data_IF_632457665162
#
_entry.id   IF_632457665162
#
_cell.length_a   1.000
_cell.length_b   1.000
_cell.length_c   1.000
_cell.angle_alpha   90.00
_cell.angle_beta   90.00
_cell.angle_gamma   90.00
#
_symmetry.space_group_name_H-M   'P 1'
#
loop_
_entity.id
_entity.type
_entity.pdbx_description
1 polymer ?
#
# COMPACT_ATOMS: atom_id res chain seq x y z
N UNK A 1 -105.02 79.64 43.69
CA UNK A 1 -105.32 81.01 42.83
C UNK A 1 -103.73 80.57 41.83
N UNK A 2 -103.90 79.97 40.47
CA UNK A 2 -103.16 79.58 39.07
C UNK A 2 -101.75 79.15 39.43
N UNK A 3 -101.96 77.64 39.42
CA UNK A 3 -101.21 77.62 37.74
C UNK A 3 -99.68 77.43 37.94
N UNK A 4 -99.08 77.05 37.05
CA UNK A 4 -99.26 76.22 35.95
C UNK A 4 -98.21 75.27 36.38
N UNK A 5 -98.09 73.97 36.07
CA UNK A 5 -97.80 72.38 34.73
C UNK A 5 -97.07 71.54 34.71
N UNK A 6 -97.38 70.52 34.29
CA UNK A 6 -97.12 69.02 35.06
C UNK A 6 -95.85 68.18 34.83
N UNK A 7 -95.77 67.34 35.65
CA UNK A 7 -94.75 66.28 35.55
C UNK A 7 -94.71 65.34 35.12
N UNK A 8 -94.37 64.48 33.89
CA UNK A 8 -94.33 63.10 33.53
C UNK A 8 -93.26 63.18 32.23
N UNK A 9 -92.27 61.74 32.05
CA UNK A 9 -91.93 61.02 32.76
C UNK A 9 -91.16 60.25 32.81
N UNK A 10 -90.01 59.70 33.20
CA UNK A 10 -89.05 58.89 33.07
C UNK A 10 -88.87 58.27 32.08
N UNK A 11 -87.83 58.25 31.13
CA UNK A 11 -87.15 57.17 30.36
C UNK A 11 -85.32 57.73 30.16
N UNK A 12 -84.44 57.19 30.92
CA UNK A 12 -83.15 57.09 31.07
C UNK A 12 -82.75 56.28 30.04
N UNK A 13 -83.02 55.97 28.58
CA UNK A 13 -82.44 55.11 28.02
C UNK A 13 -81.01 56.05 27.69
N UNK A 14 -80.26 55.83 28.67
CA UNK A 14 -78.18 55.86 28.12
C UNK A 14 -77.91 54.55 27.65
N UNK A 15 -77.70 54.36 26.64
CA UNK A 15 -77.16 53.39 25.99
C UNK A 15 -75.44 53.90 25.79
N UNK A 16 -75.03 53.06 27.10
CA UNK A 16 -73.81 53.58 26.83
C UNK A 16 -72.80 53.05 25.69
N UNK A 17 -72.91 54.00 24.67
CA UNK A 17 -72.23 53.54 23.39
C UNK A 17 -70.26 53.89 23.55
N UNK A 18 -69.71 53.99 24.52
CA UNK A 18 -68.68 53.65 24.80
C UNK A 18 -67.90 52.66 25.13
N UNK A 19 -68.86 51.82 26.13
CA UNK A 19 -68.58 50.90 26.31
C UNK A 19 -69.22 49.79 25.15
N UNK A 20 -70.05 50.07 23.95
CA UNK A 20 -70.42 48.70 23.14
C UNK A 20 -69.05 49.54 22.10
N UNK A 21 -68.79 50.30 21.89
CA UNK A 21 -67.64 50.59 20.94
C UNK A 21 -65.77 49.69 21.45
N UNK A 22 -65.74 50.15 22.73
CA UNK A 22 -64.67 49.51 23.30
C UNK A 22 -65.12 48.06 23.04
N UNK A 23 -65.74 47.48 23.53
CA UNK A 23 -66.04 46.16 23.61
C UNK A 23 -66.12 45.47 22.00
N UNK A 24 -66.55 46.34 21.24
CA UNK A 24 -66.47 46.10 19.40
C UNK A 24 -64.75 46.03 19.14
N UNK A 25 -64.00 47.08 19.46
CA UNK A 25 -62.99 47.28 19.42
C UNK A 25 -62.10 45.91 19.40
N UNK A 26 -62.24 45.76 20.91
CA UNK A 26 -61.26 44.61 21.36
C UNK A 26 -61.85 43.15 21.21
N UNK A 27 -62.68 42.89 20.74
CA UNK A 27 -63.18 41.84 20.03
C UNK A 27 -62.87 41.71 18.59
N UNK A 28 -62.96 42.89 17.50
CA UNK A 28 -61.97 43.27 16.19
C UNK A 28 -60.45 43.25 17.00
N UNK A 29 -59.71 43.32 17.83
CA UNK A 29 -58.12 43.02 17.85
C UNK A 29 -58.21 41.72 17.86
N UNK A 30 -58.81 40.73 18.81
CA UNK A 30 -58.91 39.44 18.94
C UNK A 30 -58.93 38.58 17.49
N UNK A 31 -60.30 39.09 17.00
CA UNK A 31 -60.90 38.71 15.49
C UNK A 31 -59.78 38.43 14.69
N UNK A 32 -58.70 39.55 14.09
CA UNK A 32 -57.60 40.31 13.87
C UNK A 32 -56.48 39.09 14.13
N UNK A 33 -56.33 38.55 15.11
CA UNK A 33 -55.22 38.17 15.68
C UNK A 33 -55.68 36.55 15.52
N UNK A 34 -56.88 36.05 15.71
CA UNK A 34 -56.94 34.83 15.19
C UNK A 34 -56.80 34.49 14.01
N UNK A 35 -57.60 35.69 12.93
CA UNK A 35 -57.03 35.24 11.48
C UNK A 35 -55.88 35.30 11.50
N UNK A 36 -54.76 36.22 11.85
CA UNK A 36 -53.41 36.17 11.74
C UNK A 36 -53.00 34.29 12.02
N UNK A 37 -53.18 34.20 13.42
CA UNK A 37 -52.61 32.85 13.71
C UNK A 37 -53.45 31.61 13.07
N UNK A 38 -54.36 31.44 13.07
CA UNK A 38 -55.06 30.86 11.65
C UNK A 38 -54.40 30.46 10.12
N UNK A 39 -53.92 31.71 9.55
CA UNK A 39 -53.06 32.03 8.11
C UNK A 39 -51.64 31.20 8.36
N UNK A 40 -51.29 31.37 9.84
CA UNK A 40 -49.94 31.07 10.16
C UNK A 40 -50.35 29.15 10.36
N UNK A 41 -50.53 29.28 10.89
CA UNK A 41 -51.20 27.29 11.51
C UNK A 41 -51.57 26.71 9.65
N UNK A 42 -51.79 27.51 9.22
CA UNK A 42 -52.13 27.26 7.79
C UNK A 42 -50.71 26.73 6.70
N UNK A 43 -50.58 27.92 6.57
CA UNK A 43 -49.19 27.69 6.40
C UNK A 43 -48.11 26.73 6.61
N UNK A 44 -47.65 26.84 8.16
CA UNK A 44 -46.84 25.58 9.08
C UNK A 44 -47.37 24.65 8.43
N UNK A 45 -48.57 23.88 8.65
CA UNK A 45 -49.43 22.79 8.03
C UNK A 45 -49.46 22.60 6.55
N UNK A 46 -49.01 23.35 5.72
CA UNK A 46 -49.08 23.07 4.21
C UNK A 46 -47.10 22.58 4.62
N UNK A 47 -46.11 23.71 4.79
CA UNK A 47 -45.27 22.88 5.16
C UNK A 47 -44.83 21.66 5.37
N UNK A 48 -44.96 21.35 6.51
CA UNK A 48 -45.01 20.30 7.20
C UNK A 48 -45.86 18.60 6.47
N UNK A 49 -46.40 19.60 5.50
CA UNK A 49 -47.63 18.54 4.56
C UNK A 49 -46.43 17.87 3.43
N UNK A 50 -45.79 19.07 2.90
CA UNK A 50 -44.75 18.80 1.94
C UNK A 50 -43.65 17.87 2.09
N UNK A 51 -42.69 18.81 3.56
CA UNK A 51 -41.79 17.81 4.34
C UNK A 51 -42.07 16.27 4.65
N UNK A 52 -42.68 15.97 5.49
CA UNK A 52 -43.50 14.51 5.51
C UNK A 52 -43.76 14.09 3.81
N UNK A 53 -44.34 14.44 2.78
CA UNK A 53 -44.17 13.59 1.22
C UNK A 53 -42.72 13.78 1.11
N UNK A 54 -42.19 14.76 0.95
CA UNK A 54 -40.45 14.87 1.14
C UNK A 54 -39.68 13.55 1.30
N UNK A 55 -39.78 13.74 2.89
CA UNK A 55 -39.06 12.36 3.92
C UNK A 55 -39.55 11.26 3.43
N UNK A 56 -40.54 11.02 3.22
CA UNK A 56 -41.06 9.89 2.78
C UNK A 56 -40.74 9.10 1.38
N UNK A 57 -40.90 10.20 0.60
CA UNK A 57 -40.41 9.92 -0.88
C UNK A 57 -39.08 9.23 -0.67
N UNK A 58 -37.92 10.30 -0.10
CA UNK A 58 -36.68 10.06 0.01
C UNK A 58 -35.87 8.58 0.83
N UNK A 59 -36.84 8.37 1.64
CA UNK A 59 -36.81 7.19 2.62
C UNK A 59 -37.42 6.31 1.76
N UNK A 60 -38.39 5.54 0.97
CA UNK A 60 -37.89 4.71 -0.25
C UNK A 60 -37.02 4.53 -1.51
N UNK A 61 -36.54 5.81 -1.91
CA UNK A 61 -35.80 6.07 -2.91
C UNK A 61 -33.93 5.33 -1.73
N UNK A 62 -33.99 5.89 -1.15
CA UNK A 62 -33.38 5.17 -0.08
C UNK A 62 -32.81 3.41 0.29
N UNK A 63 -34.57 3.44 0.36
CA UNK A 63 -34.46 1.62 0.78
C UNK A 63 -33.94 0.76 -0.97
N UNK A 64 -34.45 1.66 -1.65
CA UNK A 64 -34.50 0.59 -3.01
C UNK A 64 -33.09 1.15 -3.65
N UNK A 65 -32.02 2.12 -3.48
CA UNK A 65 -30.60 2.21 -3.62
C UNK A 65 -29.54 1.65 -2.99
N UNK A 66 -30.13 1.66 -1.61
CA UNK A 66 -29.43 0.30 -0.47
C UNK A 66 -29.84 -1.07 -1.22
N UNK A 67 -30.90 -1.66 -1.97
CA UNK A 67 -31.50 -2.82 -2.24
C UNK A 67 -30.55 -3.06 -3.15
N UNK A 68 -30.51 -1.83 -4.19
CA UNK A 68 -29.37 -2.22 -5.32
C UNK A 68 -28.39 -2.48 -5.49
N UNK A 69 -27.72 -1.70 -3.97
CA UNK A 69 -25.98 -1.37 -3.63
C UNK A 69 -25.59 -2.80 -3.03
N UNK A 70 -26.76 -3.23 -2.21
CA UNK A 70 -26.50 -5.25 -1.66
C UNK A 70 -26.40 -6.03 -3.00
N UNK A 71 -27.36 -6.07 -3.48
CA UNK A 71 -27.22 -6.57 -5.27
C UNK A 71 -26.44 -6.76 -5.58
N UNK A 72 -25.65 -5.30 -5.71
CA UNK A 72 -24.39 -5.11 -6.23
C UNK A 72 -23.46 -5.92 -5.58
N UNK A 73 -23.20 -5.73 -4.45
CA UNK A 73 -21.64 -6.23 -3.26
C UNK A 73 -22.28 -7.90 -3.50
N UNK A 74 -23.67 -8.47 -3.37
CA UNK A 74 -23.48 -10.09 -3.52
C UNK A 74 -22.70 -10.51 -5.00
N UNK A 75 -23.72 -9.52 -6.02
CA UNK A 75 -22.89 -10.39 -7.69
C UNK A 75 -21.32 -10.25 -7.16
N UNK A 76 -20.61 -9.12 -7.05
CA UNK A 76 -19.31 -8.77 -7.12
C UNK A 76 -18.74 -10.16 -6.13
N UNK A 77 -19.16 -10.41 -5.19
CA UNK A 77 -18.67 -11.73 -4.33
C UNK A 77 -18.85 -12.62 -4.84
N UNK A 78 -19.74 -12.99 -5.88
CA UNK A 78 -20.00 -14.17 -6.67
C UNK A 78 -18.93 -14.82 -6.99
N UNK A 79 -18.54 -13.43 -8.16
CA UNK A 79 -17.69 -13.25 -9.43
C UNK A 79 -16.35 -13.48 -8.60
N UNK A 80 -15.96 -13.01 -7.58
CA UNK A 80 -14.76 -13.52 -7.03
C UNK A 80 -15.14 -14.78 -6.03
N UNK A 81 -16.08 -15.29 -6.19
CA UNK A 81 -15.75 -16.55 -5.74
C UNK A 81 -15.68 -17.77 -6.91
N UNK A 82 -16.40 -17.39 -8.16
CA UNK A 82 -16.35 -17.84 -9.34
C UNK A 82 -15.20 -17.55 -10.23
N UNK A 83 -14.36 -16.67 -9.71
CA UNK A 83 -12.94 -16.37 -10.13
C UNK A 83 -12.02 -17.27 -9.16
N UNK A 84 -12.11 -17.48 -8.10
CA UNK A 84 -11.34 -18.49 -7.45
C UNK A 84 -10.13 -19.25 -7.43
N UNK A 85 -8.62 -18.88 -6.95
CA UNK A 85 -8.06 -20.18 -7.58
C UNK A 85 -6.95 -20.55 -6.54
N UNK A 86 -5.84 -21.41 -6.26
CA UNK A 86 -4.74 -21.98 -5.76
C UNK A 86 -3.36 -21.56 -6.98
N UNK A 87 -2.16 -20.81 -6.37
CA UNK A 87 -1.41 -20.92 -6.58
C UNK A 87 0.04 -21.69 -6.27
N UNK A 88 0.40 -22.59 -6.90
CA UNK A 88 1.90 -23.04 -6.56
C UNK A 88 2.78 -22.09 -7.11
N UNK A 89 3.94 -21.65 -6.62
CA UNK A 89 5.24 -21.33 -6.69
C UNK A 89 6.31 -21.92 -6.55
N UNK A 90 7.11 -22.37 -7.14
CA UNK A 90 7.91 -23.56 -6.82
C UNK A 90 9.29 -22.94 -7.49
N UNK A 91 10.23 -22.98 -7.12
CA UNK A 91 11.65 -23.12 -7.57
C UNK A 91 12.32 -24.51 -7.79
N UNK A 92 12.77 -24.54 -9.06
CA UNK A 92 12.90 -25.56 -9.39
C UNK A 92 14.72 -26.23 -9.08
N UNK A 93 15.84 -24.75 -8.84
CA UNK A 93 16.46 -25.31 -8.46
C UNK A 93 16.85 -26.28 -7.34
N UNK A 94 15.79 -26.29 -6.68
CA UNK A 94 15.52 -27.11 -5.43
C UNK A 94 14.43 -27.97 -4.88
N UNK A 95 13.38 -27.63 -5.94
CA UNK A 95 12.48 -28.65 -6.08
C UNK A 95 12.33 -29.55 -6.71
N UNK A 96 13.01 -30.74 -7.02
CA UNK A 96 13.19 -31.97 -7.95
C UNK A 96 11.81 -33.22 -7.88
N UNK A 97 11.33 -33.20 -9.18
CA UNK A 97 10.72 -34.62 -9.29
C UNK A 97 11.15 -35.68 -9.26
N UNK A 98 10.83 -36.66 -9.11
CA UNK A 98 10.83 -38.19 -9.02
C UNK A 98 11.43 -38.62 -10.30
N UNK A 99 12.51 -39.63 -9.34
CA UNK A 99 13.32 -40.23 -10.65
C UNK A 99 12.57 -40.72 -11.68
N UNK A 100 11.10 -41.28 -11.55
CA UNK A 100 10.11 -42.31 -12.50
C UNK A 100 9.48 -41.07 -13.14
N UNK A 101 9.37 -40.29 -13.13
CA UNK A 101 8.83 -38.96 -14.17
C UNK A 101 10.03 -38.42 -15.16
N UNK A 102 11.60 -38.21 -14.56
CA UNK A 102 12.33 -37.59 -15.20
C UNK A 102 12.91 -38.82 -15.96
N UNK A 103 13.09 -40.03 -15.98
CA UNK A 103 13.68 -41.12 -16.58
C UNK A 103 12.60 -41.69 -17.45
N UNK A 104 11.60 -41.82 -17.36
CA UNK A 104 10.31 -41.95 -18.11
C UNK A 104 9.69 -40.46 -19.42
N UNK A 105 10.85 -39.09 -18.95
CA UNK A 105 10.65 -37.87 -19.66
C UNK A 105 8.86 -37.66 -19.41
N UNK A 106 8.08 -38.01 -18.24
CA UNK A 106 6.83 -37.97 -18.23
C UNK A 106 6.22 -36.73 -17.97
N UNK A 107 6.41 -35.99 -18.18
CA UNK A 107 6.10 -34.17 -17.69
C UNK A 107 4.14 -34.28 -17.37
N UNK A 108 3.86 -34.92 -18.25
CA UNK A 108 1.98 -35.04 -18.35
C UNK A 108 1.91 -35.79 -16.88
N UNK A 109 2.50 -36.75 -16.57
CA UNK A 109 2.37 -38.05 -15.38
C UNK A 109 2.47 -36.68 -14.18
N UNK A 110 3.80 -36.64 -14.51
CA UNK A 110 4.41 -35.27 -13.30
C UNK A 110 3.05 -34.42 -12.78
N UNK A 111 2.59 -33.46 -13.74
CA UNK A 111 1.61 -32.33 -13.83
C UNK A 111 0.21 -32.91 -13.66
N UNK A 112 -0.33 -34.39 -13.69
CA UNK A 112 -1.74 -34.87 -13.34
C UNK A 112 -1.43 -35.23 -11.91
N UNK A 113 -0.27 -35.60 -11.08
CA UNK A 113 -0.29 -35.93 -9.62
C UNK A 113 0.42 -34.77 -9.05
N UNK A 114 0.82 -33.89 -10.21
CA UNK A 114 0.61 -32.57 -8.85
C UNK A 114 -0.52 -31.98 -8.82
N UNK A 115 -1.22 -32.25 -9.92
CA UNK A 115 -2.23 -31.48 -9.47
C UNK A 115 -3.30 -32.14 -8.59
N UNK A 116 -3.66 -33.12 -8.66
CA UNK A 116 -3.64 -34.24 -7.46
C UNK A 116 -3.84 -33.91 -5.80
N UNK A 117 -2.83 -34.01 -6.27
CA UNK A 117 -1.81 -33.55 -4.69
C UNK A 117 -2.10 -32.52 -3.84
N UNK A 118 -2.06 -31.03 -5.10
CA UNK A 118 -2.63 -29.78 -4.63
C UNK A 118 -3.93 -29.89 -3.93
N UNK A 119 -4.77 -30.21 -5.09
CA UNK A 119 -5.92 -30.37 -4.55
C UNK A 119 -6.71 -31.16 -3.09
N UNK A 120 -5.73 -31.87 -3.21
CA UNK A 120 -6.45 -32.86 -2.12
C UNK A 120 -5.62 -32.27 -0.96
N UNK A 121 -4.48 -31.59 -0.84
CA UNK A 121 -4.15 -30.80 0.88
C UNK A 121 -5.22 -29.58 0.73
N UNK A 122 -5.58 -29.17 -0.56
CA UNK A 122 -6.36 -27.54 -0.51
C UNK A 122 -7.49 -28.02 -0.24
N UNK A 123 -8.02 -29.15 -0.10
CA UNK A 123 -9.34 -29.53 0.29
C UNK A 123 -9.47 -30.01 1.15
N UNK A 124 -8.40 -30.60 1.86
CA UNK A 124 -7.94 -30.60 3.28
C UNK A 124 -8.42 -29.23 4.53
N UNK A 125 -7.61 -27.92 4.15
CA UNK A 125 -8.25 -27.08 4.56
C UNK A 125 -9.16 -26.16 3.96
N UNK A 126 -9.93 -26.36 2.65
CA UNK A 126 -11.15 -25.46 2.73
C UNK A 126 -11.82 -26.73 2.00
N UNK A 127 -12.88 -27.02 3.16
CA UNK A 127 -13.90 -28.17 2.46
C UNK A 127 -15.04 -27.87 0.97
N UNK A 128 -14.55 -26.48 0.80
CA UNK A 128 -15.62 -25.84 -0.68
C UNK A 128 -14.65 -25.95 -1.59
N UNK A 129 -13.57 -25.29 -1.79
CA UNK A 129 -12.63 -25.57 -2.83
C UNK A 129 -12.71 -26.46 -4.11
N UNK A 130 -13.57 -27.11 -4.04
CA UNK A 130 -13.62 -27.91 -5.19
C UNK A 130 -13.43 -27.95 -6.70
N UNK A 131 -14.15 -26.58 -7.00
CA UNK A 131 -14.21 -25.66 -8.26
C UNK A 131 -13.27 -24.79 -7.89
N UNK A 132 -11.81 -24.49 -7.40
CA UNK A 132 -11.09 -23.15 -7.17
C UNK A 132 -9.97 -23.64 -8.56
N UNK A 133 -9.67 -23.74 -9.44
CA UNK A 133 -8.62 -23.65 -10.38
C UNK A 133 -7.07 -23.61 -9.92
N UNK A 134 -6.22 -24.30 -10.11
CA UNK A 134 -5.47 -24.76 -9.72
C UNK A 134 -4.09 -24.36 -10.84
N UNK A 135 -3.39 -22.58 -10.59
CA UNK A 135 -1.95 -22.61 -11.36
C UNK A 135 -0.90 -22.93 -10.50
N UNK A 136 0.09 -23.54 -11.10
CA UNK A 136 1.13 -23.69 -10.80
C UNK A 136 2.38 -23.24 -11.98
N UNK A 137 3.54 -22.31 -11.41
CA UNK A 137 4.09 -21.42 -11.84
C UNK A 137 5.45 -22.47 -11.22
N UNK A 138 6.78 -23.10 -12.45
CA UNK A 138 8.07 -23.42 -11.60
C UNK A 138 9.01 -22.74 -12.52
N UNK A 139 9.78 -22.32 -11.14
CA UNK A 139 10.93 -21.60 -12.15
C UNK A 139 12.35 -22.23 -11.77
N UNK A 140 12.88 -22.07 -13.34
CA UNK A 140 14.10 -22.99 -13.34
C UNK A 140 14.77 -22.60 -14.48
N UNK A 141 16.37 -22.84 -14.66
CA UNK A 141 16.60 -22.60 -15.79
C UNK A 141 16.63 -23.96 -16.52
N UNK A 142 16.37 -24.34 -17.54
CA UNK A 142 16.15 -25.27 -18.18
C UNK A 142 17.69 -25.94 -18.87
N UNK A 143 18.55 -25.14 -18.73
CA UNK A 143 19.64 -25.57 -19.45
C UNK A 143 20.55 -26.05 -18.23
N UNK A 144 20.39 -25.33 -17.18
CA UNK A 144 21.34 -25.49 -15.70
C UNK A 144 20.75 -27.16 -15.44
N UNK A 145 19.81 -27.05 -15.19
CA UNK A 145 18.97 -28.22 -14.72
C UNK A 145 19.09 -29.61 -15.45
N UNK A 146 18.87 -29.49 -16.69
CA UNK A 146 19.09 -30.51 -17.58
C UNK A 146 20.69 -31.26 -17.88
N UNK A 147 21.39 -30.04 -17.25
CA UNK A 147 23.39 -30.57 -17.17
C UNK A 147 23.23 -31.20 -15.99
N UNK A 148 22.52 -30.68 -14.67
CA UNK A 148 22.64 -31.30 -13.27
C UNK A 148 22.08 -32.26 -13.43
N UNK A 149 21.23 -32.80 -14.36
CA UNK A 149 20.35 -34.18 -14.17
C UNK A 149 21.06 -35.33 -14.65
N UNK A 150 21.25 -34.67 -16.22
CA UNK A 150 22.60 -35.59 -17.14
C UNK A 150 23.68 -36.02 -16.32
N UNK A 151 24.32 -35.04 -15.39
CA UNK A 151 25.59 -35.11 -14.67
C UNK A 151 25.41 -36.64 -13.57
N UNK A 152 24.15 -36.38 -12.98
CA UNK A 152 24.15 -37.50 -12.03
C UNK A 152 23.11 -38.75 -12.44
N UNK A 153 22.94 -38.94 -13.30
CA UNK A 153 22.62 -39.86 -14.29
C UNK A 153 20.75 -40.59 -14.40
N UNK A 154 19.99 -39.09 -14.09
CA UNK A 154 18.65 -39.37 -14.20
C UNK A 154 18.24 -38.94 -15.47
N UNK A 155 19.18 -38.66 -16.44
CA UNK A 155 18.44 -38.18 -17.79
C UNK A 155 20.04 -38.38 -18.63
N UNK A 156 19.72 -38.95 -20.09
CA UNK A 156 20.92 -39.62 -20.97
C UNK A 156 21.34 -38.35 -21.68
N UNK A 157 20.55 -37.21 -21.79
CA UNK A 157 21.36 -35.69 -22.29
C UNK A 157 20.21 -34.55 -21.75
N UNK A 158 20.78 -33.51 -21.69
CA UNK A 158 20.48 -32.05 -21.02
C UNK A 158 19.12 -31.76 -21.91
N UNK A 159 18.73 -32.27 -23.19
CA UNK A 159 17.83 -31.58 -23.98
C UNK A 159 16.37 -32.57 -23.63
N UNK A 160 16.61 -33.53 -23.09
CA UNK A 160 15.43 -34.69 -22.42
C UNK A 160 14.69 -33.90 -21.53
N UNK A 161 15.31 -32.69 -20.02
CA UNK A 161 14.69 -32.23 -19.35
C UNK A 161 13.76 -31.14 -20.58
N UNK A 162 14.42 -30.40 -21.78
CA UNK A 162 13.59 -29.63 -22.07
C UNK A 162 12.29 -30.47 -23.03
N UNK A 163 11.82 -31.61 -23.27
CA UNK A 163 11.13 -32.31 -23.79
C UNK A 163 9.90 -32.27 -22.58
N UNK A 164 10.56 -33.18 -21.36
CA UNK A 164 9.48 -33.03 -19.96
C UNK A 164 8.86 -31.92 -19.48
N UNK A 165 9.78 -30.70 -20.19
CA UNK A 165 8.91 -29.35 -19.50
C UNK A 165 7.90 -28.95 -20.58
N UNK A 166 8.01 -29.59 -21.94
CA UNK A 166 7.01 -29.16 -22.78
C UNK A 166 6.07 -29.84 -22.44
N UNK A 167 5.87 -31.32 -21.91
CA UNK A 167 4.90 -32.76 -22.04
C UNK A 167 4.62 -31.97 -20.70
N UNK A 168 4.95 -31.60 -19.58
CA UNK A 168 4.73 -30.93 -18.24
C UNK A 168 3.55 -29.64 -18.97
N UNK A 169 4.03 -28.78 -19.36
CA UNK A 169 3.56 -27.45 -20.21
C UNK A 169 2.06 -27.46 -20.80
N UNK A 170 1.46 -28.44 -21.30
CA UNK A 170 0.84 -28.64 -22.80
C UNK A 170 -0.44 -29.76 -21.56
N UNK A 171 0.07 -30.65 -20.77
CA UNK A 171 -1.05 -31.33 -20.31
C UNK A 171 -1.98 -30.97 -19.09
N UNK A 172 -1.56 -29.29 -18.98
CA UNK A 172 -2.16 -28.89 -17.92
C UNK A 172 -2.74 -27.44 -17.68
N UNK A 173 -3.47 -26.74 -18.78
CA UNK A 173 -3.72 -25.37 -18.73
C UNK A 173 -3.12 -24.22 -17.95
N UNK A 174 -2.81 -24.39 -16.72
CA UNK A 174 -2.25 -23.53 -16.15
C UNK A 174 -1.10 -23.44 -15.34
N UNK A 175 -0.17 -24.71 -15.70
CA UNK A 175 0.83 -25.15 -15.07
C UNK A 175 2.26 -24.76 -16.01
N UNK A 176 2.60 -23.84 -15.78
CA UNK A 176 4.24 -23.68 -16.67
C UNK A 176 5.35 -23.89 -15.94
N UNK A 177 6.42 -24.50 -16.60
CA UNK A 177 7.84 -24.77 -16.06
C UNK A 177 8.41 -24.10 -16.86
N UNK A 178 8.66 -22.85 -16.37
CA UNK A 178 9.10 -21.32 -17.09
C UNK A 178 10.88 -21.40 -16.80
N UNK A 179 11.51 -21.35 -18.35
CA UNK A 179 12.85 -20.63 -18.39
C UNK A 179 13.24 -19.66 -17.57
N UNK A 180 13.90 -19.15 -16.43
CA UNK A 180 14.87 -17.98 -16.59
C UNK A 180 15.98 -17.86 -16.84
N UNK A 181 16.59 -18.22 -17.61
CA UNK A 181 17.45 -18.63 -18.18
C UNK A 181 18.89 -18.57 -17.67
N UNK A 182 20.20 -17.46 -18.06
CA UNK A 182 21.26 -17.85 -17.50
C UNK A 182 21.34 -16.61 -16.46
N UNK A 183 21.44 -16.32 -15.00
CA UNK A 183 21.78 -15.50 -13.90
C UNK A 183 22.30 -16.16 -12.77
N UNK A 184 22.33 -15.41 -11.59
CA UNK A 184 21.95 -15.62 -10.52
C UNK A 184 20.73 -14.83 -9.88
N UNK A 185 19.63 -15.30 -9.00
CA UNK A 185 18.34 -14.36 -8.67
C UNK A 185 17.83 -14.15 -9.36
N UNK A 186 17.19 -14.80 -10.40
CA UNK A 186 16.13 -14.68 -11.69
C UNK A 186 14.84 -15.36 -11.59
N UNK A 187 15.10 -16.75 -10.67
CA UNK A 187 14.09 -17.19 -9.83
C UNK A 187 13.52 -16.50 -8.95
N UNK A 188 14.08 -16.02 -8.35
CA UNK A 188 14.09 -15.60 -6.94
C UNK A 188 13.00 -14.13 -7.07
N UNK A 189 13.63 -13.30 -7.81
CA UNK A 189 13.09 -11.86 -8.55
C UNK A 189 11.61 -12.19 -8.47
N UNK A 190 11.76 -13.16 -9.41
CA UNK A 190 9.94 -13.30 -10.31
C UNK A 190 9.52 -14.11 -9.21
N UNK A 191 9.70 -15.18 -8.02
CA UNK A 191 8.86 -15.88 -7.33
C UNK A 191 8.62 -14.87 -6.21
N UNK A 192 9.26 -13.85 -5.92
CA UNK A 192 9.27 -12.57 -4.77
C UNK A 192 8.02 -11.84 -5.26
N UNK A 193 8.10 -11.44 -6.19
CA UNK A 193 6.83 -10.39 -7.06
C UNK A 193 5.36 -11.05 -6.94
N UNK A 194 6.12 -12.17 -7.81
CA UNK A 194 4.58 -13.12 -8.03
C UNK A 194 3.81 -13.74 -6.34
N UNK A 195 4.60 -14.30 -5.53
CA UNK A 195 4.46 -14.18 -4.04
C UNK A 195 3.79 -12.58 -3.66
N UNK A 196 4.40 -11.60 -3.38
CA UNK A 196 3.79 -10.28 -3.06
C UNK A 196 2.45 -10.12 -3.90
N UNK A 197 2.09 -10.13 -4.76
CA UNK A 197 1.27 -9.75 -5.88
C UNK A 197 0.17 -10.50 -5.48
N UNK A 198 -0.04 -11.88 -5.17
CA UNK A 198 -0.75 -12.74 -5.03
C UNK A 198 -0.91 -13.04 -3.71
N UNK A 199 -0.30 -12.61 -2.87
CA UNK A 199 -0.84 -12.66 -1.22
C UNK A 199 -1.48 -11.57 -1.45
N UNK A 200 -1.62 -10.71 -1.86
CA UNK A 200 -2.80 -9.32 -1.65
C UNK A 200 -4.13 -9.53 -2.74
N UNK A 201 -4.01 -10.27 -3.61
CA UNK A 201 -4.97 -10.81 -4.43
C UNK A 201 -6.02 -11.52 -4.18
N UNK A 202 -7.61 -10.86 -3.61
CA UNK A 202 -8.59 -11.63 -3.26
C UNK A 202 -9.31 -12.59 -3.90
N UNK A 203 -9.02 -12.89 -5.30
CA UNK A 203 -9.39 -14.11 -5.52
C UNK A 203 -8.37 -15.40 -5.71
N UNK A 204 -7.47 -15.12 -5.16
CA UNK A 204 -6.18 -16.25 -4.79
C UNK A 204 -6.83 -16.41 -3.24
N UNK A 205 -6.97 -17.34 -3.09
CA UNK A 205 -7.03 -18.10 -1.68
C UNK A 205 -6.18 -18.85 -1.21
N UNK A 206 -5.38 -19.17 -2.06
CA UNK A 206 -4.46 -20.15 -1.05
C UNK A 206 -3.13 -20.48 -2.20
N UNK A 207 -1.85 -20.29 -1.75
CA UNK A 207 -0.50 -19.94 -2.29
C UNK A 207 0.23 -21.56 -1.47
N UNK A 208 0.54 -21.87 -2.88
CA UNK A 208 1.99 -22.88 -1.84
C UNK A 208 3.25 -22.93 -2.83
N UNK A 209 4.55 -22.64 -1.41
CA UNK A 209 4.99 -22.38 -1.78
C UNK A 209 6.47 -22.74 -1.96
N UNK A 210 7.13 -23.60 -2.73
CA UNK A 210 8.43 -24.60 -3.05
C UNK A 210 9.36 -23.81 -3.24
N UNK A 211 9.77 -22.63 -2.62
CA UNK A 211 11.74 -22.34 -1.96
C UNK A 211 12.42 -22.64 -0.65
N UNK A 212 11.93 -23.48 -0.11
CA UNK A 212 12.27 -24.00 0.67
C UNK A 212 14.06 -24.17 1.59
N UNK A 213 14.74 -24.31 0.82
CA UNK A 213 16.42 -24.31 0.44
C UNK A 213 16.73 -23.27 0.21
N UNK A 214 16.43 -22.19 -0.19
CA UNK A 214 17.41 -21.03 0.30
C UNK A 214 16.79 -19.94 1.05
N UNK A 215 17.75 -19.81 1.51
CA UNK A 215 17.42 -18.90 2.64
C UNK A 215 17.20 -17.26 2.11
N UNK A 216 17.75 -16.81 0.69
CA UNK A 216 17.00 -15.60 0.41
C UNK A 216 15.55 -15.54 0.55
N UNK A 217 14.37 -16.59 0.78
CA UNK A 217 13.12 -15.94 0.84
C UNK A 217 12.63 -15.50 2.21
N UNK A 218 13.55 -16.25 3.16
CA UNK A 218 12.83 -15.96 4.14
C UNK A 218 12.88 -14.50 5.00
N UNK A 219 13.59 -13.60 4.25
CA UNK A 219 13.25 -11.69 4.35
C UNK A 219 11.70 -11.71 3.46
N UNK A 220 11.14 -11.99 2.42
CA UNK A 220 10.22 -12.02 1.80
C UNK A 220 9.14 -12.93 2.89
N UNK A 221 8.99 -14.29 3.34
CA UNK A 221 8.02 -14.97 4.06
C UNK A 221 7.52 -14.31 4.98
N UNK A 222 8.98 -13.65 6.12
CA UNK A 222 8.72 -13.46 7.07
C UNK A 222 8.01 -12.20 7.04
N UNK A 223 7.66 -11.34 6.05
CA UNK A 223 6.89 -10.38 5.87
C UNK A 223 5.09 -10.67 6.42
N UNK A 224 5.41 -11.78 6.27
CA UNK A 224 3.62 -12.39 6.14
C UNK A 224 3.43 -13.16 8.00
N UNK A 225 4.38 -13.02 8.33
CA UNK A 225 4.36 -14.10 9.51
C UNK A 225 3.57 -13.56 10.99
N UNK A 226 3.51 -12.12 10.61
CA UNK A 226 2.30 -11.52 11.64
C UNK A 226 1.45 -11.41 10.86
N UNK A 227 0.77 -11.28 10.16
CA UNK A 227 -0.47 -11.56 9.91
C UNK A 227 -1.09 -12.30 9.57
N UNK A 228 -1.99 -13.46 10.80
CA UNK A 228 -2.59 -14.19 10.50
C UNK A 228 -3.37 -14.92 9.74
N UNK A 229 -4.08 -13.87 8.98
CA UNK A 229 -4.91 -14.11 7.57
C UNK A 229 -4.02 -14.83 6.50
N UNK A 230 -2.84 -13.90 6.11
CA UNK A 230 -2.01 -13.93 4.85
C UNK A 230 -0.90 -14.79 5.12
N UNK A 231 -0.72 -15.79 6.71
CA UNK A 231 0.25 -16.69 7.38
C UNK A 231 -0.89 -17.89 7.02
N UNK A 232 -2.18 -18.00 7.17
CA UNK A 232 -3.32 -18.88 6.90
C UNK A 232 -3.15 -19.46 5.30
N UNK A 233 -3.01 -18.42 4.66
CA UNK A 233 -2.92 -18.57 3.39
C UNK A 233 -1.73 -18.73 2.77
N UNK A 234 -0.47 -19.07 3.37
CA UNK A 234 0.46 -19.37 3.04
C UNK A 234 0.98 -21.35 3.18
N UNK A 235 1.47 -21.92 2.43
CA UNK A 235 1.82 -23.57 2.78
C UNK A 235 2.90 -23.65 2.18
N UNK A 236 4.00 -23.95 2.85
CA UNK A 236 5.27 -24.00 2.71
C UNK A 236 5.44 -25.69 2.48
N UNK A 237 6.14 -25.73 0.72
CA UNK A 237 6.19 -27.31 0.45
C UNK A 237 7.85 -27.85 0.78
N UNK A 238 7.83 -28.77 1.83
CA UNK A 238 8.87 -28.94 1.86
C UNK A 238 9.15 -30.71 1.21
N UNK A 239 9.89 -30.86 0.15
CA UNK A 239 10.50 -31.62 -0.67
C UNK A 239 11.69 -32.26 -0.13
N UNK A 240 12.51 -31.58 -0.08
CA UNK A 240 13.91 -31.79 0.44
C UNK A 240 13.82 -31.38 1.62
N UNK A 241 15.05 -31.46 2.81
CA UNK A 241 15.17 -30.93 3.81
C UNK A 241 15.32 -29.21 4.11
N UNK A 242 14.10 -28.72 4.80
CA UNK A 242 14.05 -27.07 4.22
C UNK A 242 15.45 -26.61 5.19
N UNK A 243 15.68 -25.23 4.72
CA UNK A 243 16.79 -24.77 5.13
C UNK A 243 16.47 -24.25 6.72
N UNK A 244 16.99 -24.71 7.77
CA UNK A 244 16.33 -24.46 9.12
C UNK A 244 15.48 -22.91 10.00
N UNK A 245 15.93 -22.16 9.04
CA UNK A 245 15.08 -20.72 9.19
C UNK A 245 13.32 -21.09 8.97
N UNK A 246 13.21 -21.58 8.18
CA UNK A 246 11.73 -21.63 7.13
C UNK A 246 11.09 -22.88 8.61
N UNK A 247 11.71 -23.57 9.58
CA UNK A 247 11.46 -24.31 10.31
C UNK A 247 10.39 -23.28 11.56
N UNK A 248 10.87 -22.17 11.79
CA UNK A 248 10.31 -21.14 13.08
C UNK A 248 9.47 -20.45 12.31
N UNK A 249 8.98 -20.14 10.94
CA UNK A 249 7.37 -19.55 10.41
C UNK A 249 6.60 -20.64 10.44
N UNK A 250 5.37 -19.91 10.82
CA UNK A 250 4.21 -20.54 11.46
C UNK A 250 2.83 -20.01 10.30
N UNK A 251 3.76 -20.83 9.19
CA UNK A 251 2.64 -21.12 7.84
C UNK A 251 2.33 -22.65 8.17
N UNK A 252 1.36 -23.12 7.20
CA UNK A 252 1.63 -24.55 7.20
C UNK A 252 2.27 -24.78 6.40
N UNK A 253 2.75 -26.28 6.75
CA UNK A 253 3.71 -27.47 5.96
C UNK A 253 2.69 -28.58 5.13
N UNK A 254 3.21 -28.60 3.83
CA UNK A 254 3.15 -30.01 3.02
C UNK A 254 4.24 -30.88 2.10
N UNK A 255 4.48 -31.82 2.24
CA UNK A 255 5.03 -32.56 1.26
C UNK A 255 4.14 -33.38 0.21
N UNK A 256 4.79 -33.36 -0.86
CA UNK A 256 4.13 -34.18 -1.94
C UNK A 256 5.11 -35.28 -2.23
N UNK A 257 5.33 -36.19 -1.59
CA UNK A 257 6.59 -37.26 -1.92
C UNK A 257 6.56 -38.24 -3.20
N UNK A 258 5.03 -38.71 -3.68
CA UNK A 258 4.73 -39.10 -4.73
C UNK A 258 5.10 -37.97 -6.33
N UNK A 259 5.33 -37.14 -5.78
CA UNK A 259 5.47 -36.21 -6.83
C UNK A 259 7.27 -35.91 -6.72
N UNK A 260 7.73 -35.06 -5.85
CA UNK A 260 8.78 -35.08 -5.70
C UNK A 260 9.72 -35.75 -4.85
N UNK A 261 11.74 -35.42 -5.00
CA UNK A 261 12.82 -36.00 -4.31
C UNK A 261 12.13 -35.90 -2.97
N UNK A 262 12.36 -36.78 -2.07
CA UNK A 262 12.40 -36.39 -0.85
C UNK A 262 14.00 -36.19 0.19
N UNK A 263 15.19 -36.69 -1.04
CA UNK A 263 16.27 -36.53 -1.22
C UNK A 263 16.59 -35.62 -1.70
N UNK A 264 18.07 -34.66 -1.42
CA UNK A 264 18.41 -33.87 -3.25
C UNK A 264 19.23 -35.11 -4.05
N UNK A 265 19.40 -33.96 -4.83
CA UNK A 265 20.14 -34.73 -6.24
C UNK A 265 21.87 -35.08 -5.51
N UNK A 266 21.95 -36.66 -5.70
CA UNK A 266 23.50 -36.74 -5.50
C UNK A 266 24.78 -35.91 -5.95
N UNK A 267 25.14 -35.64 -5.07
CA UNK A 267 27.09 -34.98 -5.05
C UNK A 267 27.68 -35.27 -6.49
N UNK A 268 27.84 -34.59 -7.50
CA UNK A 268 28.56 -35.55 -8.85
C UNK A 268 29.83 -35.87 -8.70
N UNK A 269 30.07 -36.92 -7.83
CA UNK A 269 31.03 -37.81 -7.19
C UNK A 269 31.76 -38.10 -9.03
N UNK A 270 33.44 -37.21 -8.92
CA UNK A 270 34.10 -37.71 -9.64
C UNK A 270 35.00 -39.16 -9.19
N UNK A 271 35.20 -40.04 -10.44
CA UNK A 271 35.75 -41.59 -9.19
C UNK A 271 37.06 -41.07 -8.81
N UNK A 272 36.77 -41.81 -7.54
CA UNK A 272 38.41 -41.52 -6.79
C UNK A 272 39.41 -42.53 -7.00
N UNK A 273 40.21 -41.44 -7.51
CA UNK A 273 41.54 -42.09 -8.15
C UNK A 273 42.39 -43.27 -6.65
N UNK A 274 42.84 -44.41 -7.25
CA UNK A 274 43.63 -45.04 -5.97
C UNK A 274 44.10 -44.12 -5.57
N UNK A 275 45.04 -44.29 -4.17
CA UNK A 275 46.14 -43.27 -3.83
C UNK A 275 47.71 -43.63 -4.00
N UNK A 276 48.20 -42.92 -4.56
CA UNK A 276 49.19 -43.18 -4.79
C UNK A 276 50.15 -43.09 -3.51
N UNK A 277 51.24 -44.49 -3.65
CA UNK A 277 51.95 -44.06 -2.14
C UNK A 277 53.20 -42.81 -1.93
N UNK A 278 53.47 -42.18 -1.00
CA UNK A 278 54.15 -41.10 -0.46
C UNK A 278 55.35 -41.77 -0.52
N UNK A 279 56.64 -40.76 -0.15
CA UNK A 279 58.08 -40.55 0.48
C UNK A 279 58.57 -40.06 -0.60
N UNK A 280 59.96 -39.51 -0.30
CA UNK A 280 59.82 -38.38 0.44
C UNK A 280 61.00 -37.38 0.20
N UNK A 281 61.20 -36.28 0.93
CA UNK A 281 62.08 -34.89 0.78
C UNK A 281 63.20 -35.06 0.04
N UNK A 282 63.69 -34.60 -0.19
CA UNK A 282 65.54 -33.90 -0.01
C UNK A 282 65.35 -32.15 -0.38
N UNK A 283 65.85 -32.14 0.88
CA UNK A 283 66.38 -30.07 1.08
C UNK A 283 68.12 -30.51 0.98
N UNK A 284 68.02 -29.30 0.25
CA UNK A 284 69.13 -28.45 -0.26
C UNK A 284 69.24 -27.63 -0.25
N UNK A 285 70.19 -26.86 -0.18
CA UNK A 285 69.98 -24.77 0.34
C UNK A 285 71.17 -23.95 -0.10
N UNK A 286 71.09 -22.57 0.02
CA UNK A 286 72.18 -21.59 -0.28
C UNK A 286 72.18 -21.43 -1.83
N UNK A 287 72.80 -20.07 -1.99
CA UNK A 287 72.83 -19.03 -1.26
C UNK A 287 72.58 -17.85 -2.25
N UNK A 288 73.15 -16.39 -1.83
CA UNK A 288 73.02 -15.40 -2.67
C UNK A 288 74.19 -14.97 -3.92
N UNK A 289 74.37 -13.98 -4.69
CA UNK A 289 73.61 -12.77 -4.44
C UNK A 289 73.49 -12.51 -5.91
N UNK A 290 73.61 -10.55 -6.03
CA UNK A 290 73.51 -9.80 -6.70
C UNK A 290 72.90 -9.42 -7.68
N UNK A 291 72.45 -7.93 -8.27
CA UNK A 291 72.09 -6.98 -9.33
C UNK A 291 73.21 -6.41 -9.78
N UNK A 292 73.25 -5.17 -10.75
CA UNK A 292 72.44 -4.90 -11.46
C UNK A 292 72.20 -4.54 -12.91
N UNK A 293 71.80 -3.84 -14.08
CA UNK A 293 71.08 -2.95 -14.16
C UNK A 293 70.85 -2.77 -15.52
N UNK A 294 69.25 -2.09 -15.77
CA UNK A 294 68.80 -1.44 -16.94
C UNK A 294 67.49 -0.93 -16.53
N UNK A 295 67.03 -0.43 -17.94
CA UNK A 295 65.46 0.58 -18.15
C UNK A 295 65.26 0.43 -19.79
N UNK A 296 64.28 1.32 -20.32
CA UNK A 296 62.86 1.42 -19.82
C UNK A 296 61.71 1.11 -20.33
N UNK A 297 60.78 1.07 -19.48
CA UNK A 297 59.23 2.16 -19.59
C UNK A 297 58.47 1.71 -21.55
N UNK A 298 57.41 1.69 -21.42
CA UNK A 298 56.06 1.53 -20.82
C UNK A 298 54.83 0.37 -21.18
N UNK A 299 53.64 0.32 -20.65
CA UNK A 299 52.30 0.59 -20.94
C UNK A 299 51.83 0.01 -19.95
N UNK A 300 50.27 0.79 -19.88
CA UNK A 300 49.28 0.58 -18.71
C UNK A 300 47.94 -0.22 -18.95
N UNK A 301 47.69 -0.36 -17.87
CA UNK A 301 46.36 -1.32 -18.11
C UNK A 301 45.87 -1.59 -16.21
N UNK A 302 44.92 -0.89 -16.00
CA UNK A 302 43.98 -1.12 -14.58
C UNK A 302 42.84 -1.77 -14.46
N UNK A 303 42.41 -2.62 -13.61
CA UNK A 303 41.28 -3.45 -13.13
C UNK A 303 41.34 -3.82 -11.94
N UNK A 304 40.12 -3.69 -10.87
CA UNK A 304 40.11 -3.23 -9.99
C UNK A 304 40.16 -4.09 -8.79
N UNK A 305 39.98 -3.18 -7.61
CA UNK A 305 40.95 -3.73 -6.40
C UNK A 305 39.18 -3.17 -5.40
N UNK A 306 38.60 -4.02 -4.21
CA UNK A 306 37.46 -3.58 -3.40
C UNK A 306 38.06 -3.12 -2.18
N UNK A 307 36.63 -3.04 -1.63
CA UNK A 307 36.76 -3.00 -0.09
C UNK A 307 37.03 -1.48 0.23
N UNK A 308 36.00 -0.91 1.18
CA UNK A 308 35.91 -0.42 2.57
C UNK A 308 37.20 -0.24 3.58
N UNK A 309 37.41 1.14 3.96
CA UNK A 309 37.42 1.42 5.45
C UNK A 309 37.39 2.34 5.43
N UNK A 310 36.93 3.12 6.87
CA UNK A 310 37.39 4.13 7.31
C UNK A 310 38.50 5.29 7.44
N UNK A 311 38.73 6.61 7.46
CA UNK A 311 39.66 7.47 7.82
C UNK A 311 39.93 8.42 7.70
N UNK A 312 39.24 9.34 8.95
CA UNK A 312 39.80 10.76 8.69
C UNK A 312 40.41 11.26 10.56
N UNK A 313 41.72 11.50 10.53
CA UNK A 313 42.62 12.04 11.64
C UNK A 313 43.80 12.01 10.91
N UNK A 314 44.61 13.16 11.11
CA UNK A 314 44.28 14.18 12.06
C UNK A 314 44.93 15.18 11.42
N UNK A 315 44.61 17.24 12.21
CA UNK A 315 45.57 17.78 12.39
C UNK A 315 44.97 18.61 13.54
N UNK A 316 46.42 19.05 14.48
CA UNK A 316 45.61 19.66 15.93
C UNK A 316 46.30 20.73 16.13
N UNK A 317 45.98 21.48 16.89
CA UNK A 317 45.27 22.71 17.89
C UNK A 317 45.23 23.06 18.81
N UNK A 318 45.00 23.88 19.85
CA UNK A 318 45.12 23.59 21.22
C UNK A 318 43.30 23.85 21.20
N UNK A 319 42.42 23.03 22.30
CA UNK A 319 41.45 23.48 23.07
C UNK A 319 42.18 24.55 24.37
N UNK A 320 40.82 25.60 24.21
CA UNK A 320 40.70 26.44 25.33
C UNK A 320 39.08 26.21 25.20
N UNK A 321 38.07 26.73 25.91
CA UNK A 321 36.65 26.13 25.77
C UNK A 321 35.52 27.44 25.45
N UNK A 322 34.59 27.47 24.99
CA UNK A 322 33.54 28.35 25.10
C UNK A 322 31.97 27.30 24.81
N UNK A 323 31.57 26.47 26.18
CA UNK A 323 30.35 25.95 25.69
C UNK A 323 29.43 26.63 25.34
N UNK A 324 28.89 26.87 24.26
CA UNK A 324 27.91 27.54 23.40
C UNK A 324 26.43 26.21 23.78
N UNK A 325 26.30 26.23 24.90
CA UNK A 325 24.98 25.37 25.17
C UNK A 325 23.56 26.63 24.67
N UNK A 326 23.40 26.43 23.34
CA UNK A 326 22.28 27.21 22.45
C UNK A 326 20.92 25.90 22.84
N UNK A 327 19.96 27.02 24.12
CA UNK A 327 19.15 25.38 24.43
C UNK A 327 18.11 24.57 22.76
N UNK A 328 18.33 23.93 23.21
CA UNK A 328 17.55 22.63 22.17
C UNK A 328 16.01 23.61 22.04
N UNK A 329 15.65 24.12 20.99
CA UNK A 329 14.29 24.39 20.90
C UNK A 329 13.56 23.27 20.46
N UNK A 330 12.65 23.30 21.53
CA UNK A 330 11.37 21.67 21.05
C UNK A 330 11.06 22.14 19.50
N UNK A 331 10.87 20.96 18.99
CA UNK A 331 10.13 21.41 17.28
C UNK A 331 8.20 21.60 17.90
N UNK A 332 8.28 23.05 16.80
CA UNK A 332 6.99 23.59 17.15
C UNK A 332 5.98 22.34 16.55
N UNK A 333 4.98 22.12 17.35
CA UNK A 333 4.25 21.16 17.22
C UNK A 333 3.56 21.60 15.85
N UNK A 334 2.61 21.01 15.13
CA UNK A 334 2.06 21.52 13.56
C UNK A 334 0.57 21.51 14.13
N UNK A 335 0.54 22.46 13.39
CA UNK A 335 -1.17 22.43 13.41
C UNK A 335 -2.02 22.77 12.04
N UNK A 336 -3.05 22.74 12.12
CA UNK A 336 -3.92 22.77 10.75
C UNK A 336 -4.94 23.52 11.39
N UNK A 337 -5.63 24.33 10.60
CA UNK A 337 -6.69 25.57 10.56
C UNK A 337 -7.86 24.73 9.78
N UNK A 338 -9.00 25.11 10.32
CA UNK A 338 -10.28 24.79 9.73
C UNK A 338 -11.28 25.42 9.89
N UNK A 339 -12.08 25.77 8.56
CA UNK A 339 -13.40 27.03 8.69
C UNK A 339 -14.50 26.44 9.54
N UNK A 340 -15.66 27.13 9.75
CA UNK A 340 -16.70 26.97 10.54
C UNK A 340 -17.67 25.62 10.43
N UNK A 341 -17.32 25.15 8.70
CA UNK A 341 -17.89 24.03 8.18
C UNK A 341 -17.24 22.58 8.35
N UNK A 342 -15.34 23.09 8.99
CA UNK A 342 -14.44 21.82 9.75
C UNK A 342 -14.14 21.59 8.15
N UNK A 343 -14.10 22.29 6.93
CA UNK A 343 -13.32 22.10 5.85
C UNK A 343 -11.64 22.94 6.06
N UNK A 344 -10.96 22.01 5.61
CA UNK A 344 -9.50 22.38 5.94
C UNK A 344 -8.74 23.74 5.38
N UNK A 345 -8.25 24.54 6.08
CA UNK A 345 -7.96 25.68 5.27
C UNK A 345 -5.79 24.99 5.25
N UNK A 346 -5.43 25.36 4.10
CA UNK A 346 -3.70 25.08 3.99
C UNK A 346 -3.48 26.67 3.58
N UNK A 347 -2.38 26.80 4.58
CA UNK A 347 -1.92 28.47 4.29
C UNK A 347 -0.83 28.33 3.67
N UNK A 348 -0.90 29.56 3.41
CA UNK A 348 0.04 30.10 2.37
C UNK A 348 1.21 29.79 2.62
N UNK A 349 2.31 29.08 1.72
CA UNK A 349 3.83 29.22 1.87
C UNK A 349 4.91 30.13 1.08
N UNK A 350 5.79 29.82 1.98
CA UNK A 350 6.69 30.96 1.36
C UNK A 350 6.47 30.95 -0.24
N UNK A 351 7.10 31.80 -0.79
CA UNK A 351 7.34 31.77 -2.02
C UNK A 351 8.77 30.76 -2.84
N UNK A 352 8.21 30.20 -3.86
CA UNK A 352 8.97 29.23 -4.36
C UNK A 352 10.55 30.07 -4.72
N UNK A 353 11.42 29.47 -3.77
CA UNK A 353 13.10 29.67 -4.36
C UNK A 353 13.03 29.46 -5.76
N UNK A 354 13.57 29.74 -7.16
CA UNK A 354 14.18 28.54 -7.95
C UNK A 354 15.25 28.02 -8.09
N UNK A 355 16.05 28.32 -6.92
CA UNK A 355 17.63 27.90 -6.53
C UNK A 355 17.20 26.18 -6.15
N UNK A 356 16.23 26.03 -5.30
CA UNK A 356 15.58 24.87 -4.26
C UNK A 356 15.00 24.29 -5.13
N UNK A 357 13.97 24.69 -6.03
CA UNK A 357 13.61 24.14 -7.41
C UNK A 357 14.28 23.02 -8.08
N UNK A 358 15.43 23.89 -8.36
CA UNK A 358 16.48 23.59 -10.11
C UNK A 358 17.19 22.14 -8.88
N UNK A 359 17.37 22.31 -7.43
CA UNK A 359 17.97 21.58 -6.47
C UNK A 359 17.17 20.08 -6.36
N UNK A 360 15.71 20.41 -6.26
CA UNK A 360 14.91 18.95 -6.35
C UNK A 360 14.75 18.45 -7.66
N UNK A 361 14.75 19.35 -8.06
CA UNK A 361 14.97 18.80 -10.04
C UNK A 361 15.99 18.09 -10.52
N UNK A 362 17.08 18.73 -9.86
CA UNK A 362 18.41 17.69 -9.94
C UNK A 362 18.25 16.19 -8.98
N UNK A 363 18.49 16.60 -7.66
CA UNK A 363 17.94 15.76 -6.88
C UNK A 363 17.46 14.17 -7.87
N UNK A 364 15.96 14.50 -7.86
CA UNK A 364 14.90 13.43 -9.10
C UNK A 364 15.50 12.93 -9.99
N UNK A 365 16.39 13.68 -11.37
CA UNK A 365 16.86 12.91 -12.13
C UNK A 365 18.31 12.23 -11.28
N UNK A 366 19.31 12.86 -10.57
CA UNK A 366 20.02 11.87 -10.48
C UNK A 366 19.42 10.54 -9.76
N UNK A 367 18.98 10.47 -8.69
CA UNK A 367 18.13 9.65 -8.36
C UNK A 367 17.14 8.66 -8.85
N UNK A 368 17.05 9.11 -10.35
CA UNK A 368 16.26 8.18 -11.17
C UNK A 368 14.83 8.26 -10.77
N UNK A 369 14.30 8.84 -9.98
CA UNK A 369 12.61 8.66 -9.69
C UNK A 369 12.47 10.27 -9.05
N UNK A 370 11.05 10.00 -8.45
CA UNK A 370 10.51 11.28 -7.84
C UNK A 370 11.10 10.99 -6.22
N UNK A 371 11.63 12.09 -5.59
CA UNK A 371 11.95 12.23 -3.63
C UNK A 371 10.23 11.93 -3.28
N UNK A 372 10.30 10.80 -2.19
CA UNK A 372 8.84 10.61 -1.37
C UNK A 372 8.78 11.91 -0.55
N UNK A 373 7.88 12.48 -0.45
CA UNK A 373 7.20 13.39 0.10
C UNK A 373 6.86 13.00 1.73
N UNK A 374 6.33 11.50 1.88
CA UNK A 374 6.50 11.30 3.06
C UNK A 374 7.62 11.16 4.42
N UNK A 375 8.78 10.70 3.45
CA UNK A 375 10.29 10.56 3.86
C UNK A 375 10.32 11.89 4.64
N UNK A 376 10.11 12.94 3.26
CA UNK A 376 10.74 13.95 3.08
C UNK A 376 10.52 15.47 3.84
N UNK A 377 8.89 15.64 3.63
CA UNK A 377 8.00 16.28 4.73
C UNK A 377 7.55 15.80 6.07
N UNK A 378 7.33 14.54 6.50
CA UNK A 378 7.19 13.58 7.37
C UNK A 378 7.91 13.09 8.26
N UNK A 379 9.19 14.24 8.81
CA UNK A 379 10.07 13.48 10.19
C UNK A 379 11.03 12.63 9.87
N UNK A 380 11.36 11.97 8.38
CA UNK A 380 12.13 10.81 7.88
C UNK A 380 11.09 9.81 8.14
N UNK A 381 9.97 9.88 8.44
CA UNK A 381 8.93 7.88 8.71
C UNK A 381 8.55 7.58 7.77
N UNK A 382 9.06 6.98 6.94
CA UNK A 382 8.19 6.38 5.57
C UNK A 382 7.78 5.07 5.82
N UNK A 383 6.49 4.35 5.75
CA UNK A 383 5.93 3.09 6.02
C UNK A 383 6.26 2.14 5.76
N UNK A 384 7.05 2.38 4.05
CA UNK A 384 7.45 1.64 3.16
C UNK A 384 8.72 1.45 3.50
N UNK A 385 9.40 1.89 4.23
CA UNK A 385 10.82 1.86 4.59
C UNK A 385 11.60 1.63 3.11
N UNK A 386 12.76 1.15 3.38
CA UNK A 386 14.02 0.61 1.99
C UNK A 386 13.02 0.09 0.93
N UNK A 387 11.60 -0.20 1.18
CA UNK A 387 11.07 -1.00 -0.07
C UNK A 387 9.91 0.40 -1.00
N UNK A 388 10.06 1.85 -0.55
CA UNK A 388 9.73 2.62 -0.98
C UNK A 388 10.42 3.30 -2.58
N UNK A 389 9.47 2.81 -3.57
CA UNK A 389 9.50 3.36 -4.96
C UNK A 389 9.80 5.02 -5.18
N UNK A 390 10.11 5.82 -4.18
CA UNK A 390 10.64 6.89 -4.10
C UNK A 390 11.86 7.78 -3.56
N UNK A 391 12.70 8.43 -3.85
CA UNK A 391 13.65 8.52 -3.48
C UNK A 391 13.94 8.87 -1.77
N UNK A 392 14.64 8.09 -0.81
CA UNK A 392 15.15 8.31 0.67
C UNK A 392 16.28 8.74 0.37
N UNK A 393 16.24 9.56 1.27
CA UNK A 393 17.94 10.25 1.74
C UNK A 393 18.44 11.41 2.77
N UNK A 394 19.20 12.20 2.66
CA UNK A 394 19.60 13.24 3.22
C UNK A 394 18.46 14.64 3.38
N UNK A 395 18.35 14.73 4.64
CA UNK A 395 17.27 15.97 4.81
C UNK A 395 17.25 16.97 4.10
N UNK A 396 16.27 17.58 3.02
CA UNK A 396 16.24 18.85 2.83
C UNK A 396 16.58 20.12 3.32
N UNK A 397 16.73 20.97 2.83
CA UNK A 397 16.73 22.18 3.34
C UNK A 397 15.71 22.99 3.49
N UNK A 398 15.73 23.73 3.83
CA UNK A 398 14.57 24.52 4.40
C UNK A 398 13.40 24.95 3.05
N UNK A 399 14.32 25.54 2.01
CA UNK A 399 13.65 26.08 0.95
C UNK A 399 13.78 24.76 0.01
N UNK A 400 14.10 23.91 -0.43
CA UNK A 400 13.82 22.37 -0.48
C UNK A 400 12.28 21.83 -0.13
N UNK A 401 12.54 21.76 1.62
CA UNK A 401 11.23 21.37 2.40
C UNK A 401 10.25 22.21 1.51
N UNK A 402 10.27 23.27 1.29
CA UNK A 402 9.32 24.27 1.03
C UNK A 402 8.80 24.21 -0.75
N UNK A 403 9.84 24.25 -1.57
CA UNK A 403 9.39 23.38 -2.59
C UNK A 403 8.80 21.93 -2.77
N UNK A 404 9.55 21.10 -2.81
CA UNK A 404 8.69 19.95 -2.11
C UNK A 404 7.03 19.97 -1.98
N UNK A 405 6.83 20.94 -0.67
CA UNK A 405 5.78 20.96 -0.24
C UNK A 405 4.66 21.58 -0.84
N UNK A 406 5.35 22.68 -1.71
CA UNK A 406 4.49 23.09 -2.98
C UNK A 406 4.31 21.97 -4.16
N UNK A 407 5.19 21.62 -4.52
CA UNK A 407 4.82 20.33 -5.46
C UNK A 407 3.77 19.55 -4.93
N UNK A 408 3.80 18.52 -4.03
CA UNK A 408 2.96 18.07 -3.38
C UNK A 408 1.36 18.70 -2.93
N UNK A 409 1.47 19.57 -2.51
CA UNK A 409 0.07 20.53 -2.87
C UNK A 409 -0.76 20.79 -3.77
N UNK A 410 -0.25 20.80 -4.99
CA UNK A 410 -1.26 20.83 -5.98
C UNK A 410 -1.44 19.36 -6.29
N UNK A 411 -1.22 18.14 -5.62
CA UNK A 411 -2.08 17.10 -5.99
C UNK A 411 -3.47 17.39 -4.77
N UNK A 412 -4.38 17.10 -5.02
CA UNK A 412 -5.61 17.33 -4.09
C UNK A 412 -5.77 16.13 -3.38
N UNK A 413 -6.22 16.28 -1.39
CA UNK A 413 -6.54 15.23 -0.75
C UNK A 413 -8.06 15.08 -0.89
N UNK A 414 -8.07 13.70 -1.32
CA UNK A 414 -9.93 12.95 -1.43
C UNK A 414 -10.46 12.88 -0.04
N UNK A 415 -10.18 13.47 0.64
CA UNK A 415 -10.80 13.39 1.95
C UNK A 415 -10.95 15.48 2.16
N UNK A 416 -12.47 15.69 2.08
CA UNK A 416 -12.42 17.34 2.37
C UNK A 416 -12.55 17.67 3.66
N UNK A 417 -12.40 16.62 4.42
CA UNK A 417 -12.93 17.12 5.96
C UNK A 417 -11.35 16.43 6.82
N UNK A 418 -10.06 16.24 5.79
CA UNK A 418 -8.66 15.94 6.25
C UNK A 418 -8.14 16.51 7.77
N UNK A 419 -8.43 15.76 9.13
CA UNK A 419 -7.79 15.91 9.86
C UNK A 419 -6.26 15.44 10.33
N UNK A 420 -6.05 15.20 9.38
CA UNK A 420 -4.55 14.85 9.61
C UNK A 420 -3.34 15.72 9.35
N UNK A 421 -2.74 16.16 10.59
CA UNK A 421 -2.00 17.15 10.58
C UNK A 421 -0.76 17.02 10.11
N UNK A 422 -0.34 15.63 9.49
CA UNK A 422 0.77 15.16 8.50
C UNK A 422 0.32 15.05 7.29
N UNK A 423 -0.62 15.78 7.37
CA UNK A 423 -1.37 15.31 5.50
C UNK A 423 -0.29 16.43 4.56
N UNK A 424 0.51 16.01 3.63
CA UNK A 424 1.14 16.82 2.46
C UNK A 424 0.47 17.50 1.57
N UNK A 425 -0.49 16.91 1.28
CA UNK A 425 -1.75 16.83 -0.22
C UNK A 425 -2.33 18.21 0.11
N UNK A 426 -2.52 18.84 -0.83
CA UNK A 426 -3.50 20.19 -1.04
C UNK A 426 -4.94 19.85 -0.68
N UNK A 427 -5.87 20.87 0.30
CA UNK A 427 -7.10 20.66 0.44
C UNK A 427 -8.28 21.83 0.19
N UNK A 428 -7.24 22.87 -0.28
CA UNK A 428 -7.92 24.08 -0.72
C UNK A 428 -7.38 24.72 -2.31
N UNK A 429 -8.48 24.97 -3.35
CA UNK A 429 -7.41 25.73 -4.34
C UNK A 429 -6.01 26.41 -4.30
N UNK A 430 -4.89 26.40 -4.76
CA UNK A 430 -4.33 27.43 -4.30
C UNK A 430 -4.50 28.80 -4.64
N UNK A 431 -4.95 28.52 -6.36
CA UNK A 431 -5.11 29.88 -7.10
C UNK A 431 -6.35 30.56 -6.63
N UNK A 432 -7.10 29.97 -6.08
CA UNK A 432 -8.79 30.40 -5.46
C UNK A 432 -8.28 30.98 -3.99
N UNK A 433 -7.35 30.86 -3.20
CA UNK A 433 -6.43 31.42 -2.09
C UNK A 433 -5.86 32.47 -1.94
N UNK A 434 -4.88 32.39 -3.27
CA UNK A 434 -4.02 33.20 -3.18
C UNK A 434 -4.58 35.00 -4.22
N UNK A 435 -5.23 34.44 -5.18
CA UNK A 435 -5.80 35.17 -6.13
C UNK A 435 -7.59 35.98 -5.98
N UNK A 436 -8.44 34.92 -5.30
CA UNK A 436 -9.43 35.16 -4.66
C UNK A 436 -10.18 34.02 -6.02
N UNK A 437 -9.71 33.99 -6.78
CA UNK A 437 -10.51 32.87 -8.33
C UNK A 437 -9.70 32.12 -9.35
N UNK A 438 -10.10 31.08 -9.46
CA UNK A 438 -9.67 30.17 -9.68
C UNK A 438 -9.86 29.86 -11.44
N UNK A 439 -8.79 30.44 -12.34
CA UNK A 439 -8.83 30.43 -14.05
C UNK A 439 -9.43 28.89 -14.53
N UNK A 440 -9.05 28.01 -14.21
CA UNK A 440 -9.21 26.82 -14.23
C UNK A 440 -10.87 26.31 -14.27
N UNK A 441 -11.61 27.18 -13.54
CA UNK A 441 -13.24 26.49 -13.19
C UNK A 441 -12.98 25.06 -13.23
N UNK A 442 -14.47 25.16 -13.99
CA UNK A 442 -14.66 23.41 -13.44
C UNK A 442 -13.80 22.21 -13.79
N UNK A 443 -12.44 22.79 -14.97
CA UNK A 443 -11.26 21.83 -14.97
C UNK A 443 -10.13 21.81 -14.15
N UNK A 444 -10.67 22.61 -13.10
CA UNK A 444 -9.61 22.30 -11.56
C UNK A 444 -9.40 21.10 -11.03
N UNK A 445 -8.34 20.35 -10.80
CA UNK A 445 -8.32 19.82 -9.63
C UNK A 445 -8.55 19.98 -8.17
N UNK A 446 -9.20 21.16 -7.92
CA UNK A 446 -9.79 21.30 -6.85
C UNK A 446 -11.15 21.83 -6.71
N UNK A 447 -11.89 21.90 -7.48
CA UNK A 447 -13.13 22.22 -7.91
C UNK A 447 -13.94 21.96 -7.27
N UNK A 448 -13.94 21.13 -5.99
CA UNK A 448 -15.21 20.77 -5.49
C UNK A 448 -14.59 21.52 -3.87
N UNK A 449 -13.40 22.19 -3.98
CA UNK A 449 -13.06 22.84 -3.24
C UNK A 449 -13.31 24.63 -3.22
N UNK A 450 -13.82 24.88 -4.81
CA UNK A 450 -13.70 26.18 -4.85
C UNK A 450 -14.81 26.68 -4.28
N UNK A 451 -15.19 28.01 -3.69
CA UNK A 451 -16.04 29.42 -3.28
C UNK A 451 -15.91 28.92 -2.03
N UNK A 452 -15.41 27.70 -0.97
CA UNK A 452 -15.65 27.70 0.43
C UNK A 452 -15.13 28.74 1.54
N UNK A 453 -15.80 28.44 2.39
CA UNK A 453 -15.29 29.57 3.48
C UNK A 453 -14.09 29.64 3.54
N UNK A 454 -13.05 30.60 3.63
CA UNK A 454 -11.73 31.18 3.84
C UNK A 454 -11.32 31.25 5.77
N UNK A 455 -12.08 31.63 6.00
CA UNK A 455 -12.39 32.20 7.51
C UNK A 455 -11.65 30.94 8.60
N UNK A 456 -10.67 30.65 8.78
CA UNK A 456 -9.86 30.27 10.37
C UNK A 456 -10.79 30.72 11.26
N UNK A 457 -11.88 29.43 11.99
CA UNK A 457 -12.33 29.14 12.91
C UNK A 457 -11.96 28.15 13.80
N UNK A 458 -11.92 27.64 13.38
CA UNK A 458 -10.61 26.21 14.69
C UNK A 458 -9.18 26.23 14.27
N UNK A 459 -8.69 25.92 15.17
CA UNK A 459 -7.28 24.68 15.49
C UNK A 459 -6.89 23.87 15.92
N UNK A 460 -6.56 22.70 15.22
CA UNK A 460 -6.40 21.73 15.73
C UNK A 460 -4.69 21.42 15.89
N UNK A 461 -4.36 21.06 17.02
CA UNK A 461 -2.54 20.08 17.15
C UNK A 461 -2.56 18.57 16.62
N UNK A 462 -1.16 18.20 16.68
CA UNK A 462 -0.88 16.49 16.37
C UNK A 462 -1.70 16.08 17.47
N UNK A 463 -2.12 16.44 18.60
CA UNK A 463 -2.89 15.52 20.08
C UNK A 463 -4.80 15.66 19.55
N UNK A 464 -4.96 15.85 18.30
CA UNK A 464 -6.07 16.43 18.32
C UNK A 464 -6.96 17.30 18.28
N UNK A 465 -6.20 18.22 19.29
CA UNK A 465 -7.46 19.01 20.48
C UNK A 465 -7.39 20.34 19.59
N UNK A 466 -8.51 20.57 19.02
CA UNK A 466 -9.25 21.57 18.90
C UNK A 466 -9.61 22.87 19.32
N UNK A 467 -9.75 23.94 19.09
CA UNK A 467 -9.98 24.88 19.98
C UNK A 467 -10.26 25.95 18.70
N UNK A 468 -11.16 26.83 19.37
CA UNK A 468 -11.82 28.74 18.53
C UNK A 468 -10.33 28.94 18.45
N UNK A 469 -10.71 29.95 17.15
CA UNK A 469 -9.36 30.77 16.60
C UNK A 469 -9.45 32.42 16.99
#
# INVERSE_FOLDING_TARGET
MYCEAPSNMTMANGIDTDDYESKLGSFNEVFVDLIKKYKALQEDYRELSIDHKNERRMRRQYQEEVEKSLDARDRLISLQEDSAFVLGLIDGDGVYFQDTFLKAQSGSEAASKLQAAIRDHVSSLYPKSSHWRIMVNIYVSLDKMGQKLAQVGLLNNQQEFRLFAQDFNVNQPLFSIIDVGYGKERADFKINEMLRTFSENPTCKHIIFGGCHDAGYLNTLGQYKHHKEKAAKLTLLHATSPYPGFLDLPFNTVRFDDVFRTQPLPESGRPANPPSQAMPERTLSLSEDRKPAAAPSPVSTPAPAESTWRSVAKSSGPINGIIDVTPYKLPKKRVIYLNKEKHRLDEKLPALDPKATQAIDKRMKEGGSNLCNQWHLNNHQCPNGDFCRFQHGPPLTAGETIALQLKARNIPCRDPYCTNVFCYLGHQCAWERDQGYCTFKDRCNFVDTHGMDKTKFYKMDEDGKWMMV
#
